data_IF_885108525148
#
_entry.id   IF_885108525148
#
_cell.length_a   1.000
_cell.length_b   1.000
_cell.length_c   1.000
_cell.angle_alpha   90.00
_cell.angle_beta   90.00
_cell.angle_gamma   90.00
#
_symmetry.space_group_name_H-M   'P 1'
#
loop_
_entity.id
_entity.type
_entity.pdbx_description
1 polymer ?
#
# COMPACT_ATOMS: atom_id res chain seq x y z
N UNK A 1 12.05 -10.30 20.07
CA UNK A 1 11.02 -11.42 19.45
C UNK A 1 10.77 -10.89 17.96
N UNK A 2 10.63 -9.47 17.78
CA UNK A 2 10.40 -8.59 16.34
C UNK A 2 11.13 -9.33 15.43
N UNK A 3 12.41 -10.00 15.70
CA UNK A 3 13.16 -10.29 14.42
C UNK A 3 12.70 -11.57 13.54
N UNK A 4 12.17 -12.59 14.74
CA UNK A 4 11.53 -13.92 14.05
C UNK A 4 10.10 -13.92 13.25
N UNK A 5 9.70 -12.87 12.97
CA UNK A 5 7.90 -12.26 12.67
C UNK A 5 8.53 -11.74 10.94
N UNK A 6 9.44 -11.25 10.88
CA UNK A 6 9.79 -10.72 9.36
C UNK A 6 9.52 -11.76 8.23
N UNK A 7 9.50 -13.26 7.94
CA UNK A 7 9.39 -13.93 7.00
C UNK A 7 8.44 -13.88 6.86
N UNK A 8 7.67 -14.11 8.20
CA UNK A 8 6.50 -14.78 8.15
C UNK A 8 5.50 -13.47 7.94
N UNK A 9 5.59 -12.77 8.02
CA UNK A 9 4.72 -11.16 8.25
C UNK A 9 4.23 -11.08 6.70
N UNK A 10 4.39 -11.19 5.28
CA UNK A 10 3.78 -10.99 4.31
C UNK A 10 2.63 -12.19 4.15
N UNK A 11 3.23 -13.31 4.11
CA UNK A 11 2.05 -14.73 4.36
C UNK A 11 0.98 -14.08 5.12
N UNK A 12 1.57 -13.69 6.45
CA UNK A 12 0.02 -13.60 7.22
C UNK A 12 -0.87 -12.42 6.83
N UNK A 13 -0.18 -10.79 6.69
CA UNK A 13 -0.81 -10.46 5.76
C UNK A 13 -1.48 -10.53 4.41
N UNK A 14 -1.30 -11.40 3.74
CA UNK A 14 -2.04 -11.96 2.74
C UNK A 14 -2.84 -12.71 2.72
N UNK A 15 -2.98 -13.87 3.76
CA UNK A 15 -4.03 -14.14 4.40
C UNK A 15 -5.07 -13.42 4.88
N UNK A 16 -4.94 -12.47 5.77
CA UNK A 16 -5.90 -11.44 6.64
C UNK A 16 -6.18 -10.22 5.39
N UNK A 17 -5.58 -10.53 4.78
CA UNK A 17 -6.21 -9.19 3.37
C UNK A 17 -7.22 -9.72 2.28
N UNK A 18 -7.43 -11.33 2.37
CA UNK A 18 -7.85 -11.92 1.31
C UNK A 18 -9.70 -11.79 2.67
N UNK A 19 -9.83 -11.67 3.59
CA UNK A 19 -11.13 -11.08 4.27
C UNK A 19 -12.03 -9.77 4.13
N UNK A 20 -10.65 -8.65 3.54
CA UNK A 20 -11.14 -7.49 3.05
C UNK A 20 -12.30 -7.15 1.86
N UNK A 21 -12.53 -8.14 1.41
CA UNK A 21 -13.87 -8.22 0.71
C UNK A 21 -14.76 -7.07 1.24
N UNK A 22 -15.59 -5.73 0.98
CA UNK A 22 -16.40 -5.00 1.61
C UNK A 22 -17.59 -5.32 1.16
N UNK A 23 -18.30 -5.43 2.25
CA UNK A 23 -19.80 -5.93 2.49
C UNK A 23 -20.12 -7.66 2.88
N UNK A 24 -18.48 -7.87 3.01
CA UNK A 24 -18.59 -9.39 3.59
C UNK A 24 -18.39 -8.95 5.54
N UNK A 25 -19.18 -10.14 5.96
CA UNK A 25 -19.07 -9.87 7.69
C UNK A 25 -17.48 -10.37 8.21
N UNK A 26 -16.62 -10.64 7.71
CA UNK A 26 -15.37 -10.66 7.75
C UNK A 26 -14.46 -9.33 7.46
N UNK A 27 -14.74 -8.76 7.22
CA UNK A 27 -14.32 -7.26 6.62
C UNK A 27 -14.18 -6.33 8.73
N UNK A 28 -14.87 -6.09 9.25
CA UNK A 28 -14.30 -5.36 10.34
C UNK A 28 -13.39 -6.09 11.29
N UNK A 29 -13.80 -7.65 11.27
CA UNK A 29 -12.59 -7.72 12.02
C UNK A 29 -11.43 -8.49 11.11
N UNK A 30 -10.87 -7.80 9.81
CA UNK A 30 -9.92 -8.05 8.73
C UNK A 30 -9.15 -7.19 9.31
N UNK A 31 -9.53 -5.63 9.32
CA UNK A 31 -9.64 -4.31 9.14
C UNK A 31 -8.91 -4.60 10.71
N UNK A 32 -9.84 -4.85 11.54
CA UNK A 32 -9.15 -4.54 12.96
C UNK A 32 -7.92 -5.10 13.05
N UNK A 33 -7.82 -6.47 12.76
CA UNK A 33 -6.45 -7.43 12.63
C UNK A 33 -5.49 -6.86 11.99
N UNK A 34 -5.31 -6.57 10.60
CA UNK A 34 -4.37 -5.58 9.95
C UNK A 34 -4.17 -4.27 10.92
N UNK A 35 -4.69 -3.28 11.32
CA UNK A 35 -4.62 -2.46 12.11
C UNK A 35 -4.27 -2.52 13.45
N UNK A 36 -4.00 -3.86 14.40
CA UNK A 36 -3.24 -4.24 15.67
C UNK A 36 -2.34 -4.91 14.91
N UNK A 37 -2.15 -4.97 13.78
CA UNK A 37 -0.61 -5.70 13.45
C UNK A 37 0.22 -4.60 13.20
N UNK A 38 -0.38 -3.38 12.39
CA UNK A 38 0.48 -1.99 12.56
C UNK A 38 0.92 -1.62 13.54
N UNK A 39 0.30 -1.58 14.74
CA UNK A 39 0.53 -1.37 16.06
C UNK A 39 1.45 -2.35 16.85
N UNK A 40 1.19 -3.60 16.80
CA UNK A 40 2.70 -4.48 16.92
C UNK A 40 3.77 -3.94 16.20
N UNK A 41 4.11 -4.21 15.04
CA UNK A 41 5.53 -4.00 14.39
C UNK A 41 5.75 -2.94 13.72
N UNK A 42 4.79 -2.04 13.76
CA UNK A 42 5.28 -0.66 13.10
C UNK A 42 5.20 -0.41 11.83
N UNK A 43 4.81 0.54 11.15
CA UNK A 43 4.18 1.34 10.13
C UNK A 43 5.07 0.43 8.73
N UNK A 44 6.60 0.69 8.96
CA UNK A 44 7.48 0.65 8.07
C UNK A 44 7.45 -0.43 7.49
N UNK A 45 7.50 -1.26 8.84
CA UNK A 45 7.43 -3.18 8.71
C UNK A 45 6.32 -3.93 7.90
N UNK A 46 5.30 -3.18 8.37
CA UNK A 46 3.91 -3.97 7.76
C UNK A 46 3.86 -3.02 6.60
N UNK A 47 3.69 -1.87 5.84
CA UNK A 47 3.39 -1.78 4.71
C UNK A 47 4.85 -2.16 3.36
N UNK A 48 6.26 -2.66 4.09
CA UNK A 48 7.39 -3.55 3.51
C UNK A 48 6.46 -4.68 3.35
N UNK A 49 6.19 -5.81 3.90
CA UNK A 49 5.17 -6.56 4.04
C UNK A 49 4.27 -6.34 3.51
N UNK A 50 3.21 -5.30 3.37
CA UNK A 50 2.14 -5.50 2.64
C UNK A 50 2.65 -5.40 1.00
N UNK A 51 3.75 -4.75 0.47
CA UNK A 51 3.88 -4.61 -0.93
C UNK A 51 4.95 -6.04 -1.47
N UNK A 52 5.45 -6.42 -0.52
CA UNK A 52 5.54 -7.91 -1.06
C UNK A 52 4.71 -8.66 -1.33
N UNK A 53 3.63 -8.54 -0.47
CA UNK A 53 2.04 -9.43 -0.54
C UNK A 53 1.75 -9.12 -1.63
N UNK A 54 1.32 -7.60 -1.99
CA UNK A 54 0.96 -7.71 -3.66
C UNK A 54 1.38 -7.83 -4.79
N UNK A 55 2.95 -8.09 -4.70
CA UNK A 55 3.93 -8.38 -5.76
C UNK A 55 3.86 -9.75 -6.03
N UNK A 56 3.79 -10.39 -5.01
CA UNK A 56 3.87 -12.21 -4.92
C UNK A 56 2.38 -12.74 -4.97
N UNK A 57 1.20 -12.04 -4.80
CA UNK A 57 -0.15 -12.66 -4.27
C UNK A 57 -1.37 -12.03 -5.24
N UNK A 58 -1.43 -12.57 -6.37
CA UNK A 58 -2.58 -11.66 -7.37
C UNK A 58 -3.91 -11.49 -6.58
N UNK A 59 -4.18 -12.59 -5.78
CA UNK A 59 -5.59 -12.21 -4.92
C UNK A 59 -5.35 -11.30 -3.99
N UNK A 60 -4.43 -10.92 -3.39
CA UNK A 60 -4.05 -9.55 -2.38
C UNK A 60 -4.02 -8.43 -3.00
N UNK A 61 -3.85 -8.39 -4.27
CA UNK A 61 -3.64 -6.94 -4.66
C UNK A 61 -4.77 -5.96 -4.56
N UNK A 62 -6.23 -6.21 -5.39
CA UNK A 62 -7.54 -5.22 -5.16
C UNK A 62 -7.45 -5.38 -3.44
N UNK A 63 -7.82 -6.69 -2.46
CA UNK A 63 -8.33 -5.57 -0.97
C UNK A 63 -6.69 -5.35 -0.21
N UNK A 64 -5.41 -5.42 -0.53
CA UNK A 64 -4.48 -4.54 -0.24
C UNK A 64 -4.47 -3.34 -0.73
N UNK A 65 -5.04 -2.82 -2.16
CA UNK A 65 -4.35 -1.61 -2.38
C UNK A 65 -5.85 -0.86 -2.20
N UNK A 66 -7.12 -1.43 -1.62
CA UNK A 66 -8.32 -0.97 -0.59
C UNK A 66 -7.90 -0.25 0.74
N UNK A 67 -7.30 -1.38 1.04
CA UNK A 67 -6.88 -0.62 2.26
C UNK A 67 -5.64 0.15 2.39
N UNK A 68 -4.92 0.52 1.11
CA UNK A 68 -3.87 1.30 1.75
C UNK A 68 -4.65 3.16 1.23
N UNK A 69 -5.85 2.97 -0.01
CA UNK A 69 -6.69 3.80 0.15
C UNK A 69 -7.26 4.50 1.10
N UNK A 70 -7.81 3.25 1.57
CA UNK A 70 -8.86 3.71 3.07
C UNK A 70 -7.80 4.76 4.24
N UNK A 71 -6.64 4.30 4.07
CA UNK A 71 -5.49 5.20 5.46
C UNK A 71 -5.50 6.21 5.11
N UNK A 72 -5.00 6.66 3.54
CA UNK A 72 -4.84 7.69 2.43
C UNK A 72 -5.63 8.86 3.35
N UNK A 73 -4.69 9.79 4.01
CA UNK A 73 -5.45 11.32 4.28
C UNK A 73 -5.06 12.11 3.20
N UNK A 74 -6.17 12.47 2.04
CA UNK A 74 -5.63 13.47 0.67
C UNK A 74 -5.26 14.61 1.21
N UNK A 75 -5.58 15.12 2.51
CA UNK A 75 -5.35 16.44 3.07
C UNK A 75 -4.62 16.68 4.13
N UNK A 76 -3.33 15.77 4.61
CA UNK A 76 -2.15 15.73 4.70
C UNK A 76 -0.95 15.42 4.06
N UNK A 77 0.11 16.22 4.35
CA UNK A 77 1.38 16.07 3.23
C UNK A 77 1.63 14.49 2.95
N UNK A 78 2.20 14.59 1.64
CA UNK A 78 3.03 13.30 1.44
C UNK A 78 4.26 12.67 2.81
N UNK A 79 4.68 13.46 3.11
CA UNK A 79 5.89 13.57 3.81
C UNK A 79 5.52 12.83 5.34
N UNK A 80 4.36 13.22 6.14
CA UNK A 80 3.73 12.67 6.96
C UNK A 80 2.79 11.25 7.25
N UNK A 81 3.23 11.01 5.65
CA UNK A 81 2.12 9.71 5.21
C UNK A 81 3.04 8.75 4.65
N UNK A 82 4.29 8.91 4.31
CA UNK A 82 5.80 8.37 3.38
C UNK A 82 5.56 6.70 3.85
N UNK A 83 5.78 6.72 4.68
CA UNK A 83 5.64 5.25 5.58
C UNK A 83 4.57 4.54 4.59
N UNK A 84 3.45 4.79 4.00
CA UNK A 84 2.59 3.80 3.15
C UNK A 84 2.90 4.02 2.24
N UNK A 85 3.79 4.65 1.25
CA UNK A 85 4.39 4.88 0.10
C UNK A 85 5.95 3.86 -0.40
N UNK A 86 6.65 4.22 0.78
CA UNK A 86 7.83 3.60 0.69
C UNK A 86 8.58 2.22 1.83
N UNK A 87 7.31 2.03 2.43
CA UNK A 87 7.79 0.99 3.52
C UNK A 87 9.16 1.04 4.60
N UNK A 88 9.57 2.44 4.83
CA UNK A 88 11.15 2.82 4.90
C UNK A 88 12.03 2.78 3.67
N UNK A 89 13.24 1.91 3.66
CA UNK A 89 14.09 2.22 2.40
C UNK A 89 13.27 0.80 1.39
N UNK A 90 12.36 0.38 1.40
CA UNK A 90 11.96 -0.50 0.88
C UNK A 90 10.78 0.34 -0.41
N UNK A 91 11.21 1.25 -1.20
CA UNK A 91 10.40 1.84 -1.91
C UNK A 91 10.55 0.85 -3.21
N UNK A 92 11.78 0.20 -3.79
CA UNK A 92 11.77 -1.04 -4.86
C UNK A 92 10.61 -1.46 -4.71
N UNK A 93 10.45 -2.61 -3.53
CA UNK A 93 8.87 -3.28 -3.62
C UNK A 93 7.83 -2.68 -3.76
N UNK A 94 7.47 -1.50 -3.34
CA UNK A 94 6.13 -0.73 -3.68
C UNK A 94 6.03 -0.60 -5.20
N UNK A 95 7.67 -0.23 -5.55
CA UNK A 95 7.60 0.39 -7.01
C UNK A 95 6.78 -1.22 -8.14
N UNK A 96 7.80 -2.35 -7.73
CA UNK A 96 7.72 -3.43 -8.12
C UNK A 96 5.90 -4.15 -7.78
N UNK A 97 5.68 -3.78 -6.77
CA UNK A 97 4.27 -4.42 -6.39
C UNK A 97 3.22 -3.57 -7.51
N UNK A 98 3.04 -2.26 -7.73
CA UNK A 98 2.31 -1.22 -8.45
C UNK A 98 2.34 -1.53 -9.68
N UNK A 99 3.84 -1.88 -10.60
CA UNK A 99 4.00 -2.26 -11.68
C UNK A 99 3.49 -4.04 -11.65
N UNK A 100 3.27 -4.94 -10.79
CA UNK A 100 2.85 -5.89 -11.04
C UNK A 100 1.06 -5.94 -10.89
N UNK A 101 0.91 -4.83 -10.80
CA UNK A 101 -0.63 -4.87 -10.24
C UNK A 101 -1.12 -4.04 -11.91
N UNK A 102 -0.34 -3.26 -12.92
CA UNK A 102 -0.85 -2.27 -13.66
C UNK A 102 -0.34 -3.21 -15.12
N UNK A 103 0.08 -4.60 -14.81
CA UNK A 103 0.08 -5.88 -15.87
C UNK A 103 -0.51 -6.70 -15.25
N UNK A 104 -1.60 -6.79 -14.32
CA UNK A 104 -2.16 -7.99 -14.36
C UNK A 104 -3.70 -7.62 -15.19
N UNK A 105 -3.71 -7.64 -15.99
CA UNK A 105 -4.61 -7.63 -17.40
C UNK A 105 -6.03 -8.74 -16.64
N UNK A 106 -5.61 -9.80 -15.76
CA UNK A 106 -6.47 -10.75 -15.57
C UNK A 106 -7.40 -10.86 -14.24
N UNK A 107 -7.16 -9.42 -13.36
CA UNK A 107 -7.96 -8.96 -12.42
C UNK A 107 -8.86 -8.24 -12.49
N UNK A 108 -9.53 -8.23 -11.68
CA UNK A 108 -10.84 -7.05 -11.38
C UNK A 108 -10.21 -5.62 -12.03
N UNK A 109 -11.02 -5.05 -13.05
CA UNK A 109 -11.23 -3.54 -13.21
C UNK A 109 -11.07 -2.58 -11.62
N UNK A 110 -11.72 -2.76 -11.02
CA UNK A 110 -11.16 -2.23 -9.67
C UNK A 110 -10.37 -2.06 -9.20
N UNK A 111 -9.13 -3.04 -9.02
CA UNK A 111 -8.05 -3.09 -8.26
C UNK A 111 -7.31 -1.84 -10.05
N UNK A 112 -7.42 -1.86 -10.85
CA UNK A 112 -6.80 -0.61 -11.63
C UNK A 112 -7.24 0.56 -11.01
N UNK A 113 -8.41 0.68 -11.31
CA UNK A 113 -9.14 2.04 -10.10
C UNK A 113 -8.33 2.61 -9.14
N UNK A 114 -8.61 1.20 -8.02
CA UNK A 114 -7.83 1.52 -6.84
C UNK A 114 -6.08 1.70 -6.85
N UNK A 115 -5.49 1.37 -7.96
CA UNK A 115 -4.28 1.50 -8.70
C UNK A 115 -3.85 3.62 -9.03
N UNK A 116 -5.18 3.63 -9.79
CA UNK A 116 -5.31 5.03 -10.13
C UNK A 116 -5.06 5.72 -8.75
N UNK A 117 -6.38 5.83 -8.28
CA UNK A 117 -6.81 6.36 -6.91
C UNK A 117 -5.55 6.47 -5.76
N UNK A 118 -4.46 5.59 -5.80
CA UNK A 118 -3.53 5.61 -5.02
C UNK A 118 -2.33 6.71 -5.85
N UNK A 119 -2.06 6.43 -6.82
CA UNK A 119 -1.07 7.29 -7.52
C UNK A 119 -1.45 8.84 -7.65
N UNK A 120 -2.71 9.15 -7.57
CA UNK A 120 -3.10 10.28 -7.48
C UNK A 120 -2.89 10.69 -6.18
N UNK A 121 -2.77 10.61 -5.31
CA UNK A 121 -3.55 10.47 -3.84
C UNK A 121 -1.57 10.79 -3.43
N UNK A 122 -0.60 9.68 -3.51
CA UNK A 122 0.54 9.67 -3.75
C UNK A 122 1.27 10.99 -4.32
N UNK A 123 0.75 11.13 -4.98
CA UNK A 123 1.85 11.81 -6.78
C UNK A 123 1.20 12.75 -6.76
N UNK A 124 0.37 13.69 -6.37
CA UNK A 124 -0.85 14.88 -7.27
C UNK A 124 -0.01 15.59 -8.55
N UNK A 125 -0.88 14.87 -9.62
CA UNK A 125 -0.41 15.75 -10.70
C UNK A 125 -0.87 17.17 -11.07
N UNK A 126 -1.76 17.89 -9.78
CA UNK A 126 -2.11 19.27 -10.00
C UNK A 126 -0.82 20.20 -9.85
N UNK A 127 -1.01 20.75 -10.69
CA UNK A 127 0.20 22.08 -11.12
C UNK A 127 -0.24 23.17 -10.09
N UNK A 128 -1.24 22.97 -9.63
CA UNK A 128 -2.47 24.23 -9.41
C UNK A 128 -2.07 24.76 -8.02
N UNK A 129 -1.07 25.12 -7.20
CA UNK A 129 -0.83 25.72 -6.31
C UNK A 129 0.79 25.66 -6.28
N UNK A 130 1.70 26.64 -6.81
CA UNK A 130 2.52 27.73 -6.08
C UNK A 130 4.13 26.47 -5.80
N UNK A 131 3.46 25.27 -5.63
CA UNK A 131 4.66 24.25 -4.97
C UNK A 131 5.81 23.60 -6.67
N UNK A 132 6.22 23.86 -7.71
CA UNK A 132 7.63 23.72 -8.51
C UNK A 132 7.13 21.88 -8.16
N UNK A 133 7.06 21.57 -9.60
CA UNK A 133 7.25 20.41 -9.69
C UNK A 133 8.74 20.49 -9.80
N UNK A 134 9.35 20.09 -9.05
CA UNK A 134 10.57 20.10 -8.61
C UNK A 134 10.95 18.61 -8.82
N UNK A 135 12.32 18.51 -9.43
CA UNK A 135 13.31 16.89 -9.57
C UNK A 135 13.22 16.30 -8.12
N UNK A 136 12.97 16.77 -7.34
CA UNK A 136 13.29 16.29 -5.97
C UNK A 136 12.32 15.41 -5.59
N UNK A 137 11.17 15.99 -5.88
CA UNK A 137 9.67 14.88 -5.19
C UNK A 137 9.94 13.40 -6.23
N UNK A 138 10.07 13.50 -7.36
CA UNK A 138 10.42 12.36 -8.03
C UNK A 138 11.58 11.27 -8.16
N UNK A 139 12.38 12.44 -7.43
CA UNK A 139 13.95 11.81 -7.47
C UNK A 139 13.91 10.97 -6.02
N UNK A 140 12.48 11.52 -5.58
CA UNK A 140 12.72 10.54 -3.47
C UNK A 140 11.35 9.41 -3.66
N UNK A 141 10.96 9.59 -4.87
CA UNK A 141 9.56 8.96 -5.44
C UNK A 141 10.73 7.34 -6.40
N UNK A 142 11.52 7.77 -6.69
CA UNK A 142 12.18 6.19 -7.96
C UNK A 142 13.72 6.58 -7.42
N UNK A 143 14.24 6.69 -6.20
CA UNK A 143 15.83 6.10 -6.18
C UNK A 143 15.66 5.65 -4.73
#
# INVERSE_FOLDING_TARGET
MGDSLKPSLPGFIATVSLGLEEGTEFFPRSNDLLQRLIEAVGNEAFFASLWEAVLHSPSVRLPALYFVNSRFDKRKPLGEQFFMVAGGDHVDHMIAALCAVAEDFSGPVLMHRHLLDFLLSAFPLNSAHGYVFNSTNISMAFK
#
